data_IF_892435896259
#
_entry.id   IF_892435896259
#
_cell.length_a   1.000
_cell.length_b   1.000
_cell.length_c   1.000
_cell.angle_alpha   90.00
_cell.angle_beta   90.00
_cell.angle_gamma   90.00
#
_symmetry.space_group_name_H-M   'P 1'
#
loop_
_entity.id
_entity.type
_entity.pdbx_description
1 polymer ?
#
# COMPACT_ATOMS: atom_id res chain seq x y z
N UNK A 1 -19.39 -33.83 -44.60
CA UNK A 1 -19.45 -35.16 -43.75
C UNK A 1 -18.59 -34.26 -42.79
N UNK A 2 -18.91 -34.36 -41.38
CA UNK A 2 -18.19 -33.73 -40.07
C UNK A 2 -17.69 -35.45 -40.21
N UNK A 3 -16.00 -35.36 -39.93
CA UNK A 3 -15.02 -36.86 -39.18
C UNK A 3 -15.53 -36.18 -37.95
N UNK A 4 -16.33 -37.33 -37.00
CA UNK A 4 -15.83 -37.42 -35.91
C UNK A 4 -14.55 -37.57 -35.23
N UNK A 5 -14.33 -36.90 -34.28
CA UNK A 5 -13.02 -37.51 -33.95
C UNK A 5 -12.65 -38.63 -33.58
N UNK A 6 -11.30 -39.19 -33.26
CA UNK A 6 -10.88 -40.61 -32.98
C UNK A 6 -11.46 -41.20 -31.41
N UNK A 7 -12.57 -41.49 -31.09
CA UNK A 7 -12.91 -41.69 -29.51
C UNK A 7 -14.45 -41.72 -29.33
N UNK A 8 -15.24 -41.26 -30.89
CA UNK A 8 -16.25 -41.48 -30.85
C UNK A 8 -17.05 -41.80 -32.21
N UNK A 9 -16.29 -42.54 -32.59
CA UNK A 9 -16.66 -43.88 -33.69
C UNK A 9 -17.33 -45.19 -33.09
N UNK A 10 -18.65 -45.42 -33.53
CA UNK A 10 -18.86 -46.43 -32.43
C UNK A 10 -18.31 -47.71 -33.43
N UNK A 11 -17.95 -48.14 -32.57
CA UNK A 11 -16.67 -49.38 -33.41
C UNK A 11 -17.42 -50.95 -32.37
N UNK A 12 -18.53 -51.05 -33.34
CA UNK A 12 -19.14 -52.71 -33.09
C UNK A 12 -18.40 -53.70 -33.90
N UNK A 13 -17.06 -53.46 -33.74
CA UNK A 13 -16.75 -54.97 -34.13
C UNK A 13 -15.87 -55.78 -33.03
N UNK A 14 -16.47 -57.55 -32.87
CA UNK A 14 -15.85 -58.22 -32.21
C UNK A 14 -14.78 -58.56 -32.70
N UNK A 15 -13.73 -58.15 -32.49
CA UNK A 15 -12.07 -58.89 -32.23
C UNK A 15 -11.12 -58.55 -31.39
N UNK A 16 -10.86 -60.39 -30.88
CA UNK A 16 -9.98 -59.96 -29.37
C UNK A 16 -8.52 -59.94 -30.39
N UNK A 17 -8.10 -58.10 -30.73
CA UNK A 17 -6.86 -57.87 -30.68
C UNK A 17 -6.95 -57.02 -29.20
N UNK A 18 -5.92 -57.16 -28.41
CA UNK A 18 -5.56 -56.59 -27.11
C UNK A 18 -5.23 -55.02 -27.76
N UNK A 19 -6.30 -54.50 -27.61
CA UNK A 19 -6.46 -52.53 -27.09
C UNK A 19 -5.00 -52.60 -26.62
N UNK A 20 -3.90 -52.26 -26.87
CA UNK A 20 -3.23 -51.37 -26.52
C UNK A 20 -3.62 -50.23 -26.25
N UNK A 21 -4.36 -50.33 -24.98
CA UNK A 21 -4.81 -49.01 -23.89
C UNK A 21 -3.51 -48.16 -24.96
N UNK A 22 -4.54 -47.09 -25.78
CA UNK A 22 -3.39 -46.10 -26.32
C UNK A 22 -2.87 -45.07 -24.68
N UNK A 23 -2.14 -45.02 -23.90
CA UNK A 23 -1.77 -44.80 -23.20
C UNK A 23 -1.10 -42.94 -22.99
N UNK A 24 -1.09 -42.89 -24.50
CA UNK A 24 -1.44 -41.65 -24.99
C UNK A 24 -2.25 -40.88 -24.66
N UNK A 25 -3.68 -41.73 -25.22
CA UNK A 25 -5.17 -41.02 -25.19
C UNK A 25 -5.25 -41.08 -23.24
N UNK A 26 -5.10 -42.12 -23.30
CA UNK A 26 -5.40 -41.79 -21.41
C UNK A 26 -5.65 -40.40 -21.05
N UNK A 27 -4.22 -40.06 -21.10
CA UNK A 27 -3.88 -38.54 -20.02
C UNK A 27 -4.95 -37.32 -20.66
N UNK A 28 -5.73 -37.73 -22.08
CA UNK A 28 -6.64 -36.50 -21.98
C UNK A 28 -8.01 -36.95 -22.05
N UNK A 29 -8.70 -38.00 -21.31
CA UNK A 29 -9.63 -38.35 -21.10
C UNK A 29 -9.65 -38.07 -19.51
N UNK A 30 -11.05 -38.98 -19.37
CA UNK A 30 -11.37 -38.55 -17.83
C UNK A 30 -10.39 -39.96 -16.70
N UNK A 31 -9.54 -40.68 -17.57
CA UNK A 31 -8.29 -41.19 -16.41
C UNK A 31 -7.52 -40.37 -16.30
N UNK A 32 -6.99 -39.14 -16.98
CA UNK A 32 -5.97 -38.41 -16.94
C UNK A 32 -6.70 -37.31 -15.65
N UNK A 33 -8.11 -37.13 -15.63
CA UNK A 33 -8.37 -36.79 -14.66
C UNK A 33 -8.49 -36.75 -12.98
N UNK A 34 -8.54 -38.74 -13.13
CA UNK A 34 -8.30 -39.06 -11.88
C UNK A 34 -7.25 -38.94 -11.40
N UNK A 35 -5.62 -39.39 -12.03
CA UNK A 35 -4.68 -39.04 -12.05
C UNK A 35 -4.17 -37.84 -11.53
N UNK A 36 -4.90 -36.76 -11.94
CA UNK A 36 -4.67 -35.45 -11.60
C UNK A 36 -5.51 -34.86 -9.94
N UNK A 37 -6.94 -35.78 -10.07
CA UNK A 37 -7.71 -35.43 -8.64
C UNK A 37 -6.73 -36.39 -8.27
N UNK A 38 -5.82 -37.46 -8.04
CA UNK A 38 -5.00 -38.07 -6.85
C UNK A 38 -4.23 -37.74 -6.31
N UNK A 39 -3.36 -36.07 -7.35
CA UNK A 39 -2.45 -35.60 -6.39
C UNK A 39 -1.21 -36.50 -7.37
N UNK A 40 -1.10 -37.14 -8.18
CA UNK A 40 0.00 -38.35 -8.52
C UNK A 40 0.67 -37.64 -9.59
N UNK A 41 0.63 -36.66 -10.69
CA UNK A 41 1.30 -35.35 -11.25
C UNK A 41 1.66 -34.14 -10.49
N UNK A 42 3.11 -33.69 -10.37
CA UNK A 42 3.31 -32.61 -9.16
C UNK A 42 3.71 -31.31 -10.04
N UNK A 43 3.62 -31.52 -11.55
CA UNK A 43 4.20 -30.45 -12.18
C UNK A 43 3.05 -29.59 -12.82
N UNK A 44 1.83 -30.96 -12.92
CA UNK A 44 0.29 -29.96 -13.71
C UNK A 44 -0.56 -29.92 -12.64
N UNK A 45 0.00 -30.14 -11.24
CA UNK A 45 -0.99 -30.30 -10.10
C UNK A 45 -1.42 -28.36 -9.78
N UNK A 46 -0.79 -27.55 -10.33
CA UNK A 46 -0.68 -26.07 -9.71
C UNK A 46 -1.71 -25.10 -10.79
N UNK A 47 -1.73 -25.84 -12.32
CA UNK A 47 -2.40 -25.46 -12.93
C UNK A 47 -3.86 -26.02 -13.17
N UNK A 48 -3.79 -27.24 -12.64
CA UNK A 48 -5.09 -27.89 -12.67
C UNK A 48 -6.42 -27.50 -11.31
N UNK A 49 -5.57 -27.43 -10.34
CA UNK A 49 -6.03 -26.28 -8.55
C UNK A 49 -6.28 -25.21 -8.96
N UNK A 50 -5.56 -24.64 -9.75
CA UNK A 50 -5.84 -23.00 -10.46
C UNK A 50 -5.43 -22.34 -9.12
N UNK A 51 -5.10 -20.81 -8.58
CA UNK A 51 -4.56 -20.15 -7.99
C UNK A 51 -5.85 -18.67 -7.78
N UNK A 52 -5.98 -18.66 -6.07
CA UNK A 52 -6.83 -17.20 -6.12
C UNK A 52 -6.20 -16.30 -6.54
N UNK A 53 -6.89 -15.60 -7.51
CA UNK A 53 -6.57 -14.09 -7.85
C UNK A 53 -7.30 -13.15 -6.97
N UNK A 54 -8.10 -13.49 -6.45
CA UNK A 54 -8.23 -12.51 -5.33
C UNK A 54 -6.88 -12.24 -3.98
N UNK A 55 -5.56 -13.54 -3.98
CA UNK A 55 -5.02 -13.71 -3.00
C UNK A 55 -3.81 -12.75 -4.00
N UNK A 56 -3.82 -12.35 -5.60
CA UNK A 56 -2.69 -11.33 -6.24
C UNK A 56 -3.14 -9.75 -5.22
N UNK A 57 -3.71 -9.07 -4.57
CA UNK A 57 -4.09 -7.74 -4.17
C UNK A 57 -4.48 -6.54 -5.47
N UNK A 58 -4.73 -7.69 -6.75
CA UNK A 58 -5.32 -7.04 -7.75
C UNK A 58 -7.05 -6.33 -7.61
N UNK A 59 -7.43 -5.55 -7.48
CA UNK A 59 -9.04 -4.71 -8.13
C UNK A 59 -9.42 -5.00 -9.30
N UNK A 60 -10.15 -6.46 -9.22
CA UNK A 60 -10.63 -6.52 -10.69
C UNK A 60 -11.96 -6.28 -10.96
N UNK A 61 -12.29 -5.48 -9.99
CA UNK A 61 -13.82 -4.97 -10.04
C UNK A 61 -14.12 -3.49 -10.86
N UNK A 62 -13.13 -2.85 -11.31
CA UNK A 62 -12.62 -1.82 -12.33
C UNK A 62 -12.20 -2.23 -13.40
N UNK A 63 -12.56 -2.55 -14.31
CA UNK A 63 -11.88 -3.25 -15.19
C UNK A 63 -11.03 -2.09 -16.31
N UNK A 64 -10.61 -0.89 -16.29
CA UNK A 64 -10.28 0.44 -16.72
C UNK A 64 -8.98 0.77 -16.54
N UNK A 65 -8.65 0.76 -15.13
CA UNK A 65 -7.68 1.50 -14.43
C UNK A 65 -6.39 0.43 -13.60
N UNK A 66 -6.47 -0.65 -13.76
CA UNK A 66 -5.63 -1.15 -13.46
C UNK A 66 -4.05 -1.46 -13.59
N UNK A 67 -4.42 -1.42 -15.67
CA UNK A 67 -2.69 -0.99 -16.33
C UNK A 67 -2.39 0.33 -15.64
N UNK A 68 -2.88 1.40 -15.31
CA UNK A 68 -2.22 2.58 -15.16
C UNK A 68 -1.46 2.53 -14.17
N UNK A 69 -1.45 1.98 -12.88
CA UNK A 69 -0.80 1.89 -11.50
C UNK A 69 -0.25 0.85 -11.34
N UNK A 70 -0.65 -0.28 -12.48
CA UNK A 70 0.48 -1.85 -11.95
C UNK A 70 2.03 -1.18 -12.69
N UNK A 71 2.77 -1.35 -10.53
CA UNK A 71 4.44 -1.15 -10.99
C UNK A 71 4.96 -2.17 -11.96
N UNK A 72 4.44 -3.39 -11.84
CA UNK A 72 5.37 -4.28 -12.20
C UNK A 72 4.46 -5.50 -12.69
N UNK A 73 4.42 -6.83 -13.83
CA UNK A 73 4.09 -7.95 -13.76
C UNK A 73 4.22 -8.90 -12.32
N UNK A 74 5.03 -9.13 -11.63
CA UNK A 74 5.82 -9.73 -10.73
C UNK A 74 5.80 -9.11 -9.57
N UNK A 75 4.58 -9.53 -8.49
CA UNK A 75 4.64 -8.59 -7.42
C UNK A 75 5.98 -9.01 -6.26
N UNK A 76 7.12 -9.33 -6.06
CA UNK A 76 8.19 -9.43 -5.63
C UNK A 76 8.86 -8.33 -5.64
N UNK A 77 8.66 -7.60 -7.03
CA UNK A 77 9.21 -6.13 -7.71
C UNK A 77 8.36 -5.19 -7.65
N UNK A 78 7.35 -4.91 -7.02
CA UNK A 78 6.13 -3.94 -6.52
C UNK A 78 6.57 -3.57 -5.03
N UNK A 79 7.66 -3.00 -5.28
CA UNK A 79 7.98 -2.20 -3.74
C UNK A 79 7.51 -1.23 -3.58
N UNK A 80 6.77 -0.01 -4.31
CA UNK A 80 6.32 1.02 -4.64
C UNK A 80 5.44 1.42 -5.15
N UNK A 81 4.50 2.50 -5.10
CA UNK A 81 3.16 2.63 -6.16
C UNK A 81 4.08 3.27 -7.39
N UNK A 82 3.14 3.39 -8.31
CA UNK A 82 3.63 3.80 -9.29
C UNK A 82 2.49 5.61 -9.81
N UNK A 83 3.38 6.12 -9.95
CA UNK A 83 2.56 7.94 -10.24
C UNK A 83 1.74 7.42 -11.44
N UNK A 84 0.81 7.95 -11.71
CA UNK A 84 -0.03 7.49 -13.01
C UNK A 84 0.29 8.21 -13.95
N UNK A 85 -0.32 8.47 -15.24
CA UNK A 85 -0.08 9.43 -15.79
C UNK A 85 -1.58 10.13 -15.58
N UNK A 86 -1.08 11.87 -15.71
CA UNK A 86 -1.76 13.16 -15.78
C UNK A 86 -1.53 13.74 -16.80
N UNK A 87 -2.51 14.64 -16.79
CA UNK A 87 -2.41 15.93 -17.32
C UNK A 87 -2.82 17.35 -16.45
N UNK A 88 -2.04 17.99 -16.30
CA UNK A 88 -2.39 19.33 -15.41
C UNK A 88 -3.48 20.25 -17.01
N UNK A 89 -4.72 20.38 -16.38
CA UNK A 89 -5.13 22.03 -17.10
C UNK A 89 -4.23 23.05 -16.87
N UNK A 90 -4.74 23.36 -18.37
CA UNK A 90 -3.98 25.13 -18.62
C UNK A 90 -3.48 25.97 -17.40
N UNK A 91 -4.82 26.11 -16.90
CA UNK A 91 -5.25 27.01 -15.45
C UNK A 91 -4.31 26.91 -14.83
N UNK A 92 -3.90 25.71 -14.37
CA UNK A 92 -3.17 25.47 -12.56
C UNK A 92 -1.74 25.48 -13.29
N UNK A 93 -0.76 25.33 -14.37
CA UNK A 93 0.46 25.54 -14.54
C UNK A 93 1.05 27.15 -14.32
N UNK A 94 2.44 26.51 -13.39
CA UNK A 94 2.95 28.05 -13.15
C UNK A 94 3.28 29.07 -14.13
N UNK A 95 3.51 28.77 -15.26
CA UNK A 95 3.14 30.29 -16.34
C UNK A 95 2.15 30.99 -16.12
N UNK A 96 0.99 30.42 -15.72
CA UNK A 96 -0.46 30.79 -16.05
C UNK A 96 -1.07 31.61 -14.46
N UNK A 97 0.11 31.05 -13.94
CA UNK A 97 -0.44 31.90 -12.51
C UNK A 97 -0.02 33.31 -12.23
N UNK A 98 -0.45 34.23 -12.36
CA UNK A 98 -0.32 36.06 -12.59
C UNK A 98 -1.33 36.10 -10.70
N UNK A 99 -0.52 36.58 -9.99
CA UNK A 99 1.34 37.20 -9.61
C UNK A 99 1.24 35.50 -9.46
N UNK A 100 2.90 34.96 -9.18
CA UNK A 100 3.42 34.05 -9.07
C UNK A 100 3.30 34.26 -7.72
N UNK A 101 3.14 32.74 -7.31
CA UNK A 101 3.11 32.81 -5.67
C UNK A 101 4.43 32.79 -5.01
N UNK A 102 4.67 33.36 -3.69
CA UNK A 102 5.75 33.66 -2.97
C UNK A 102 6.19 32.64 -2.03
N UNK A 103 7.59 33.30 -2.03
CA UNK A 103 8.25 31.72 -1.34
C UNK A 103 7.71 31.40 -0.27
N UNK A 104 7.47 30.18 0.55
CA UNK A 104 6.83 29.61 1.22
C UNK A 104 7.43 29.90 3.01
N UNK A 105 8.51 30.47 2.91
CA UNK A 105 9.34 30.80 3.92
C UNK A 105 8.21 32.27 4.95
N UNK A 106 8.20 33.15 3.53
CA UNK A 106 7.02 34.24 4.63
C UNK A 106 5.70 34.35 4.68
N UNK A 107 5.25 33.24 4.29
CA UNK A 107 4.20 32.66 4.93
C UNK A 107 3.59 31.47 5.97
N UNK A 108 5.09 30.87 6.33
CA UNK A 108 4.77 30.09 7.11
C UNK A 108 3.79 30.14 8.08
N UNK A 109 3.77 31.41 8.98
CA UNK A 109 3.22 31.70 10.16
C UNK A 109 1.82 31.50 9.87
N UNK A 110 1.35 31.44 8.75
CA UNK A 110 -0.28 31.49 8.26
C UNK A 110 -0.66 30.41 7.94
N UNK A 111 0.31 29.09 7.43
CA UNK A 111 -0.08 27.84 7.58
C UNK A 111 -0.73 26.89 8.75
N UNK A 112 -1.79 25.90 8.41
CA UNK A 112 -2.03 25.18 9.29
C UNK A 112 -1.34 24.52 10.05
N UNK A 113 -1.16 23.88 11.51
CA UNK A 113 -0.63 22.75 11.76
C UNK A 113 -0.17 21.91 10.87
N UNK A 114 -1.21 21.37 10.53
CA UNK A 114 -1.47 19.84 9.24
C UNK A 114 -0.37 20.21 8.04
N UNK A 115 -0.34 21.60 7.69
CA UNK A 115 0.50 21.78 6.41
C UNK A 115 1.77 21.98 6.88
N UNK A 116 2.18 22.21 8.38
CA UNK A 116 3.53 22.52 9.08
C UNK A 116 3.92 20.85 9.16
N UNK A 117 3.14 20.17 9.74
CA UNK A 117 3.34 18.60 9.42
C UNK A 117 4.00 18.34 8.13
N UNK A 118 2.73 18.50 7.39
CA UNK A 118 3.36 18.20 5.77
C UNK A 118 4.75 18.30 5.23
N UNK A 119 4.83 19.80 5.84
CA UNK A 119 6.26 20.41 5.36
C UNK A 119 7.67 19.36 6.38
N UNK A 120 7.64 19.18 7.56
CA UNK A 120 8.46 18.68 7.98
C UNK A 120 8.72 17.17 7.79
N UNK A 121 7.65 16.34 7.37
CA UNK A 121 7.73 14.62 6.88
C UNK A 121 8.35 14.67 6.01
N UNK A 122 7.82 15.57 4.81
CA UNK A 122 8.03 15.46 3.04
C UNK A 122 9.19 16.03 2.52
N UNK A 123 10.21 17.06 3.85
CA UNK A 123 11.15 17.85 3.19
C UNK A 123 12.27 17.63 4.11
N UNK A 124 13.00 16.44 4.35
CA UNK A 124 13.72 16.31 4.82
C UNK A 124 14.96 16.90 5.30
N UNK A 125 15.46 17.60 6.02
CA UNK A 125 17.24 18.04 5.32
C UNK A 125 16.75 19.26 4.78
N UNK A 126 16.11 19.81 4.68
CA UNK A 126 15.89 21.35 3.82
C UNK A 126 15.47 22.15 4.85
N UNK A 127 15.60 23.38 4.57
CA UNK A 127 15.85 24.44 5.51
C UNK A 127 14.12 24.78 5.71
N UNK A 128 13.15 24.15 4.88
CA UNK A 128 11.77 24.51 5.30
C UNK A 128 11.24 23.38 6.15
N UNK A 129 11.36 22.29 6.54
CA UNK A 129 11.75 21.42 7.73
C UNK A 129 12.29 22.77 8.83
N UNK A 130 13.41 23.25 8.98
CA UNK A 130 13.68 23.88 10.10
C UNK A 130 12.69 24.88 10.22
N UNK A 131 12.04 25.94 9.70
CA UNK A 131 10.87 26.81 9.34
C UNK A 131 9.55 26.42 9.60
N UNK A 132 9.13 25.12 9.42
CA UNK A 132 8.16 24.23 10.72
C UNK A 132 8.11 23.65 11.57
N UNK A 133 9.47 23.31 11.79
CA UNK A 133 9.60 22.97 12.66
C UNK A 133 9.70 23.80 14.08
N UNK A 134 10.25 25.16 13.87
CA UNK A 134 10.00 26.40 14.48
C UNK A 134 8.96 27.19 14.84
N UNK A 135 8.46 26.82 13.81
CA UNK A 135 6.63 27.47 14.49
C UNK A 135 5.93 26.42 14.93
N UNK A 136 6.15 25.21 14.76
CA UNK A 136 5.43 24.06 15.43
C UNK A 136 5.36 24.00 16.93
N UNK A 137 6.94 24.48 17.12
CA UNK A 137 7.27 24.96 18.79
C UNK A 137 7.08 26.14 19.46
N UNK A 138 6.34 27.05 18.70
CA UNK A 138 6.05 28.19 18.90
C UNK A 138 4.56 28.53 19.35
N UNK A 139 3.87 27.15 18.85
CA UNK A 139 2.79 26.69 19.05
C UNK A 139 2.63 25.34 19.59
N UNK A 140 3.65 25.50 20.81
CA UNK A 140 3.84 24.35 21.69
C UNK A 140 3.72 22.99 21.64
N UNK A 141 3.99 23.05 19.96
CA UNK A 141 4.56 21.40 20.00
C UNK A 141 6.09 21.43 20.08
N UNK A 142 5.84 19.80 20.80
CA UNK A 142 7.17 19.65 20.92
C UNK A 142 7.60 18.18 20.48
N UNK A 143 8.63 18.21 19.31
CA UNK A 143 9.12 16.54 18.47
C UNK A 143 9.79 15.86 20.03
N UNK A 144 9.05 14.80 19.88
CA UNK A 144 9.64 13.54 20.36
C UNK A 144 10.68 12.89 19.82
N UNK A 145 11.81 12.82 20.07
CA UNK A 145 12.88 12.17 18.88
C UNK A 145 13.24 10.72 19.28
N UNK A 146 12.65 10.22 20.13
CA UNK A 146 12.78 8.19 20.16
C UNK A 146 11.75 8.00 19.06
N UNK A 147 10.38 8.36 19.61
CA UNK A 147 9.35 7.89 18.40
C UNK A 147 8.63 9.18 17.29
N UNK A 148 10.01 9.80 16.57
CA UNK A 148 9.80 10.67 15.43
C UNK A 148 8.27 11.35 15.63
N UNK A 149 7.54 11.54 16.49
CA UNK A 149 6.48 12.22 16.20
C UNK A 149 6.35 13.66 17.05
N UNK A 150 5.60 14.30 16.81
CA UNK A 150 5.03 15.72 17.53
C UNK A 150 3.57 16.06 18.30
N UNK A 151 4.04 16.41 19.26
CA UNK A 151 2.61 16.21 20.44
C UNK A 151 2.88 17.43 21.16
N UNK A 152 1.71 17.75 21.74
CA UNK A 152 1.12 19.00 22.44
C UNK A 152 0.37 18.44 23.85
N UNK A 153 -0.05 19.58 24.66
CA UNK A 153 -0.26 19.31 25.90
C UNK A 153 -1.96 19.47 25.63
N UNK A 154 -2.65 18.52 25.99
CA UNK A 154 -3.89 18.79 25.84
C UNK A 154 -4.38 20.32 27.09
N UNK A 155 -4.79 21.33 26.41
CA UNK A 155 -5.14 22.51 27.04
C UNK A 155 -6.43 22.30 28.29
N UNK A 156 -6.66 21.19 28.25
CA UNK A 156 -7.67 20.65 29.53
C UNK A 156 -7.55 20.32 30.43
N UNK A 157 -6.28 19.58 30.89
CA UNK A 157 -5.45 18.57 31.76
C UNK A 157 -4.34 19.11 31.75
N UNK A 158 -3.94 19.44 33.18
CA UNK A 158 -2.67 19.63 33.68
C UNK A 158 -1.76 18.36 33.76
N UNK A 159 -0.68 18.04 33.40
CA UNK A 159 0.30 17.23 33.47
C UNK A 159 0.62 17.20 35.04
N UNK A 160 0.60 15.97 35.56
CA UNK A 160 1.51 15.51 37.10
C UNK A 160 2.86 15.55 36.82
N UNK A 161 3.79 15.78 37.43
CA UNK A 161 4.99 16.08 37.66
C UNK A 161 5.11 14.81 38.45
N UNK A 162 5.44 13.65 38.11
CA UNK A 162 5.65 12.79 39.07
C UNK A 162 7.21 11.92 39.56
N UNK A 163 8.28 12.85 38.36
CA UNK A 163 9.41 13.01 39.11
C UNK A 163 10.49 14.44 38.73
N UNK A 164 11.20 14.52 38.44
CA UNK A 164 12.16 16.02 38.30
C UNK A 164 12.14 15.93 36.97
N UNK A 165 12.30 15.30 36.39
CA UNK A 165 11.91 15.46 34.32
C UNK A 165 11.08 14.52 33.66
N UNK A 166 10.03 13.88 34.70
CA UNK A 166 8.85 13.41 33.97
C UNK A 166 7.77 13.58 34.39
N UNK A 167 7.15 13.97 33.50
CA UNK A 167 5.56 14.56 33.63
C UNK A 167 4.52 13.42 33.28
N UNK A 168 3.52 13.22 33.61
CA UNK A 168 2.38 12.51 33.23
C UNK A 168 1.43 13.27 33.02
N UNK A 169 0.22 13.48 31.62
CA UNK A 169 -0.85 13.94 31.61
C UNK A 169 -1.36 13.29 30.46
N UNK A 170 -2.47 13.74 29.43
CA UNK A 170 -3.01 13.62 28.35
C UNK A 170 -2.38 14.83 27.21
N UNK A 171 -1.53 13.87 26.05
CA UNK A 171 -1.21 15.01 24.98
C UNK A 171 -2.13 14.58 23.69
N UNK A 172 -2.07 15.35 23.11
CA UNK A 172 -2.85 15.33 21.57
C UNK A 172 -0.95 14.98 20.86
N UNK A 173 -1.01 14.07 19.96
CA UNK A 173 0.01 13.58 19.12
C UNK A 173 -0.43 13.67 17.49
N UNK A 174 0.31 13.77 16.99
CA UNK A 174 0.02 13.92 15.46
C UNK A 174 0.56 12.59 15.03
N UNK A 175 -0.13 11.58 14.10
CA UNK A 175 0.00 10.23 13.45
C UNK A 175 0.52 10.54 11.83
N UNK A 176 1.70 10.67 11.48
CA UNK A 176 1.85 10.74 10.10
C UNK A 176 1.34 9.75 9.03
N UNK A 177 1.28 8.34 9.61
CA UNK A 177 0.55 7.68 8.60
C UNK A 177 -0.67 7.46 8.48
N UNK A 178 -1.52 7.63 9.36
CA UNK A 178 -2.71 8.26 9.30
C UNK A 178 -3.57 9.47 9.56
N UNK A 179 -2.20 9.94 9.44
CA UNK A 179 -3.01 11.91 9.08
C UNK A 179 -3.99 12.39 10.27
N UNK A 180 -4.06 12.00 11.24
CA UNK A 180 -4.51 12.27 12.31
C UNK A 180 -4.35 12.83 13.74
N UNK A 181 -4.75 13.19 14.32
CA UNK A 181 -4.54 13.60 15.73
C UNK A 181 -4.87 13.00 16.76
N UNK A 182 -4.11 11.80 17.82
CA UNK A 182 -4.42 11.25 18.72
C UNK A 182 -4.70 11.78 20.02
N UNK A 183 -5.38 11.30 20.62
CA UNK A 183 -5.29 11.90 22.20
C UNK A 183 -4.76 10.71 22.48
N UNK A 184 -3.99 10.68 24.15
CA UNK A 184 -3.52 9.84 24.63
C UNK A 184 -2.79 10.16 26.46
N UNK A 185 -3.28 9.31 26.90
CA UNK A 185 -2.50 9.71 28.32
C UNK A 185 -0.73 8.88 27.80
N UNK A 186 0.01 9.32 28.48
CA UNK A 186 1.48 9.42 27.97
C UNK A 186 2.36 10.17 29.41
N UNK A 187 3.02 9.40 29.96
CA UNK A 187 3.99 9.28 30.42
C UNK A 187 5.65 10.19 29.60
N UNK A 188 5.62 11.60 29.54
CA UNK A 188 6.94 12.21 29.08
C UNK A 188 8.00 12.14 29.59
N UNK A 189 9.14 11.83 29.34
CA UNK A 189 10.42 12.33 30.19
C UNK A 189 11.10 13.82 29.13
N UNK A 190 11.18 14.54 29.61
CA UNK A 190 11.96 15.75 29.25
C UNK A 190 13.29 15.70 28.30
N UNK A 191 14.07 14.99 28.47
CA UNK A 191 15.07 14.69 28.04
C UNK A 191 15.02 14.00 26.32
N UNK A 192 14.14 13.56 25.70
CA UNK A 192 13.23 12.37 25.07
C UNK A 192 12.51 13.80 24.06
N UNK A 193 11.93 14.82 24.75
CA UNK A 193 11.77 15.65 23.46
C UNK A 193 12.77 16.77 23.04
N UNK A 194 12.58 17.59 22.01
CA UNK A 194 13.06 18.88 21.61
C UNK A 194 12.22 19.68 21.85
N UNK A 195 12.61 20.99 22.97
CA UNK A 195 11.81 22.26 22.80
C UNK A 195 12.91 22.62 21.47
#
# INVERSE_FOLDING_TARGET
MAILPPGLANNNKNNNSSMEDNDDMNKYGLKGITALARMEQTEQMPFVIGQDVNMLGLDLSDSGKILQVLPSPWAETSRSDVEPYFTLPESIRDENIIPRPEPCDNKIQSFSDETLFYIFYMRPRDTLQEYAARELVARNWRYHKDIQVWLTKDSNIEPVLIGQDVEKGVYIFFDPHNWEKIKKEFVLHYSSVQT
#
